data_IF_308035921502
#
_entry.id   IF_308035921502
#
_cell.length_a   1.000
_cell.length_b   1.000
_cell.length_c   1.000
_cell.angle_alpha   90.00
_cell.angle_beta   90.00
_cell.angle_gamma   90.00
#
_symmetry.space_group_name_H-M   'P 1'
#
loop_
_entity.id
_entity.type
_entity.pdbx_description
1 polymer ?
#
# COMPACT_ATOMS: atom_id res chain seq x y z
N UNK A 1 -21.15 3.64 13.76
CA UNK A 1 -21.06 5.29 13.89
C UNK A 1 -19.78 5.29 14.99
N UNK A 2 -20.07 4.09 15.94
CA UNK A 2 -19.27 3.77 17.58
C UNK A 2 -18.08 3.29 17.04
N UNK A 3 -17.91 2.46 16.14
CA UNK A 3 -17.11 1.70 15.73
C UNK A 3 -16.31 1.97 14.63
N UNK A 4 -16.72 2.98 14.24
CA UNK A 4 -15.85 3.72 13.06
C UNK A 4 -14.86 4.95 14.12
N UNK A 5 -15.26 5.72 14.84
CA UNK A 5 -14.90 6.79 15.87
C UNK A 5 -13.54 5.88 16.63
N UNK A 6 -13.81 4.26 17.31
CA UNK A 6 -13.05 3.85 17.64
C UNK A 6 -11.60 3.24 17.23
N UNK A 7 -12.09 2.59 16.27
CA UNK A 7 -10.77 2.75 15.33
C UNK A 7 -9.93 4.22 14.66
N UNK A 8 -10.83 5.10 14.45
CA UNK A 8 -9.76 6.27 14.08
C UNK A 8 -9.38 6.91 15.95
N UNK A 9 -9.82 6.94 16.79
CA UNK A 9 -8.83 7.11 17.38
C UNK A 9 -7.77 6.35 18.13
N UNK A 10 -8.15 5.27 17.80
CA UNK A 10 -7.03 4.06 17.88
C UNK A 10 -5.79 4.22 16.54
N UNK A 11 -6.09 5.06 15.88
CA UNK A 11 -5.03 5.18 14.67
C UNK A 11 -4.70 6.96 15.58
N UNK A 12 -5.39 7.46 15.78
CA UNK A 12 -4.86 9.06 16.80
C UNK A 12 -3.92 8.64 17.80
N UNK A 13 -3.89 7.52 18.97
CA UNK A 13 -3.18 6.86 19.88
C UNK A 13 -1.93 6.62 18.72
N UNK A 14 -1.89 5.97 17.95
CA UNK A 14 -0.56 5.70 17.30
C UNK A 14 0.25 6.30 16.69
N UNK A 15 -0.34 7.34 16.26
CA UNK A 15 0.06 9.08 16.12
C UNK A 15 0.61 9.60 16.91
N UNK A 16 0.30 9.52 18.29
CA UNK A 16 0.83 9.82 19.62
C UNK A 16 -0.19 11.35 19.76
N UNK A 17 -1.23 11.75 18.82
CA UNK A 17 -2.12 12.78 19.11
C UNK A 17 -3.27 11.96 20.10
N UNK A 18 -3.74 12.98 21.42
CA UNK A 18 -4.64 12.99 22.00
C UNK A 18 -5.93 13.05 21.72
N UNK A 19 -6.87 12.21 22.29
CA UNK A 19 -8.25 12.16 21.57
C UNK A 19 -9.00 12.34 23.31
N UNK A 20 -9.56 13.39 23.11
CA UNK A 20 -10.58 13.51 23.93
C UNK A 20 -11.72 12.90 25.26
N UNK A 21 -12.09 11.92 23.96
CA UNK A 21 -12.97 11.16 24.56
C UNK A 21 -13.20 9.57 23.73
N UNK A 22 -12.64 7.92 24.38
CA UNK A 22 -13.02 6.89 24.82
C UNK A 22 -14.70 6.52 24.26
N UNK A 23 -14.61 5.70 23.12
CA UNK A 23 -16.30 5.23 22.73
C UNK A 23 -16.27 4.57 23.97
N UNK A 24 -17.34 4.03 24.82
CA UNK A 24 -17.31 3.48 25.87
C UNK A 24 -17.99 1.79 25.14
N UNK A 25 -16.96 0.55 25.68
CA UNK A 25 -16.83 -0.54 25.38
C UNK A 25 -18.35 -1.29 25.22
N UNK A 26 -19.05 -0.90 26.32
CA UNK A 26 -20.38 -1.70 26.02
C UNK A 26 -21.33 -0.92 25.12
N UNK A 27 -20.94 -0.31 24.21
CA UNK A 27 -21.75 0.41 22.93
C UNK A 27 -20.85 0.07 21.68
N UNK A 28 -19.76 -0.69 21.77
CA UNK A 28 -19.48 -1.22 20.49
C UNK A 28 -19.75 -2.68 20.51
N UNK A 29 -19.47 -2.93 18.85
CA UNK A 29 -20.34 -4.24 18.18
C UNK A 29 -18.74 -4.73 17.55
N UNK A 30 -17.93 -5.57 18.50
CA UNK A 30 -17.17 -5.86 18.04
C UNK A 30 -17.17 -6.77 16.79
N UNK A 31 -17.95 -7.66 16.31
CA UNK A 31 -17.92 -7.98 15.05
C UNK A 31 -18.21 -7.10 14.12
N UNK A 32 -18.29 -5.82 14.16
CA UNK A 32 -18.46 -4.57 13.29
C UNK A 32 -16.75 -4.40 13.30
N UNK A 33 -16.05 -3.99 14.17
CA UNK A 33 -14.35 -3.74 14.55
C UNK A 33 -13.50 -4.27 14.32
N UNK A 34 -14.05 -5.90 14.10
CA UNK A 34 -13.21 -7.09 13.64
C UNK A 34 -13.26 -6.84 12.09
N UNK A 35 -14.57 -7.63 11.46
CA UNK A 35 -14.60 -6.94 10.31
C UNK A 35 -13.77 -5.53 9.75
N UNK A 36 -13.89 -4.54 10.20
CA UNK A 36 -13.44 -3.41 9.49
C UNK A 36 -12.11 -3.66 9.35
N UNK A 37 -11.47 -4.08 11.04
CA UNK A 37 -9.50 -4.04 11.04
C UNK A 37 -8.68 -5.09 10.28
N UNK A 38 -10.18 -6.26 10.02
CA UNK A 38 -9.44 -7.30 8.84
C UNK A 38 -9.71 -6.73 7.66
N UNK A 39 -11.13 -5.73 7.33
CA UNK A 39 -10.68 -5.17 5.87
C UNK A 39 -9.69 -4.49 5.46
N UNK A 40 -9.39 -3.48 6.45
CA UNK A 40 -8.49 -2.38 6.28
C UNK A 40 -7.14 -3.07 6.91
N UNK A 41 -6.65 -4.19 7.15
CA UNK A 41 -5.27 -4.90 6.89
C UNK A 41 -4.80 -3.85 8.92
N UNK A 42 -5.42 -3.38 9.37
CA UNK A 42 -5.20 -3.29 10.35
C UNK A 42 -5.66 -3.60 11.89
N UNK A 43 -5.57 -4.81 11.86
CA UNK A 43 -5.30 -5.91 13.12
C UNK A 43 -4.60 -6.06 14.34
N UNK A 44 -3.50 -5.81 13.50
CA UNK A 44 -2.27 -5.81 14.38
C UNK A 44 -2.28 -4.88 15.44
N UNK A 45 -2.63 -3.33 14.72
CA UNK A 45 -3.01 -2.26 15.23
C UNK A 45 -3.93 -2.30 16.17
N UNK A 46 -4.90 -2.90 16.04
CA UNK A 46 -5.96 -3.06 16.86
C UNK A 46 -5.36 -3.91 18.51
N UNK A 47 -4.85 -5.30 17.56
CA UNK A 47 -3.86 -5.80 18.96
C UNK A 47 -3.36 -5.19 19.83
N UNK A 48 -2.40 -4.18 19.31
CA UNK A 48 -1.54 -3.53 20.06
C UNK A 48 -2.12 -2.01 20.60
N UNK A 49 -2.88 -1.85 20.17
CA UNK A 49 -3.99 -0.87 21.34
C UNK A 49 -4.57 -1.46 22.46
N UNK A 50 -5.46 -2.61 21.88
CA UNK A 50 -6.10 -3.42 23.23
C UNK A 50 -4.71 -3.56 24.27
N UNK A 51 -3.40 -3.85 24.09
CA UNK A 51 -2.82 -3.82 25.16
C UNK A 51 -2.03 -2.82 25.69
N UNK A 52 -1.70 -1.58 24.93
CA UNK A 52 -1.40 0.03 25.44
C UNK A 52 -2.56 0.21 26.40
N UNK A 53 -4.08 -0.04 26.07
CA UNK A 53 -4.72 0.43 26.96
C UNK A 53 -5.16 -0.47 28.12
N UNK A 54 -4.61 -1.50 27.66
CA UNK A 54 -4.72 -2.59 28.87
C UNK A 54 -6.79 -3.32 29.17
N UNK A 55 -7.06 -3.20 27.61
CA UNK A 55 -8.34 -3.91 27.81
C UNK A 55 -8.76 -4.70 26.94
N UNK A 56 -7.92 -5.36 27.08
CA UNK A 56 -7.52 -7.30 26.41
C UNK A 56 -8.58 -7.95 27.10
N UNK A 57 -8.83 -7.84 28.74
CA UNK A 57 -9.49 -8.50 29.36
C UNK A 57 -11.40 -8.14 28.76
N UNK A 58 -11.51 -7.31 28.30
CA UNK A 58 -13.24 -6.72 27.73
C UNK A 58 -13.31 -7.38 26.47
N UNK A 59 -12.64 -8.03 25.49
CA UNK A 59 -13.39 -8.49 24.63
C UNK A 59 -13.06 -10.14 25.12
N UNK A 60 -13.83 -10.88 24.06
CA UNK A 60 -14.26 -12.57 23.78
C UNK A 60 -12.45 -12.92 23.68
N UNK A 61 -12.28 -13.91 25.06
CA UNK A 61 -11.23 -14.26 24.92
C UNK A 61 -10.91 -15.06 23.40
N UNK A 62 -11.80 -15.90 23.04
CA UNK A 62 -11.07 -16.38 21.62
C UNK A 62 -10.85 -14.96 20.62
N UNK A 63 -11.75 -14.11 20.88
CA UNK A 63 -11.21 -12.89 19.59
C UNK A 63 -9.93 -12.60 19.90
N UNK A 64 -9.66 -12.55 21.32
CA UNK A 64 -8.20 -11.97 21.88
C UNK A 64 -7.37 -12.64 21.10
N UNK A 65 -7.59 -14.29 21.26
CA UNK A 65 -6.43 -15.38 21.36
C UNK A 65 -6.16 -14.98 19.36
N UNK A 66 -7.60 -14.93 18.37
CA UNK A 66 -7.44 -15.28 17.25
C UNK A 66 -6.10 -13.95 17.06
N UNK A 67 -6.70 -12.63 17.16
CA UNK A 67 -5.80 -11.12 16.98
C UNK A 67 -4.69 -11.40 17.31
N UNK A 68 -4.63 -12.45 18.70
CA UNK A 68 -2.56 -12.25 19.46
C UNK A 68 -2.13 -13.23 18.04
N UNK A 69 -2.67 -14.34 17.97
CA UNK A 69 -2.17 -15.41 16.34
C UNK A 69 -1.74 -14.71 15.22
N UNK A 70 -2.65 -13.72 14.97
CA UNK A 70 -2.42 -12.95 13.58
C UNK A 70 -1.13 -11.80 13.83
N UNK A 71 -1.86 -11.24 14.80
CA UNK A 71 -0.07 -10.16 15.24
C UNK A 71 1.46 -11.31 15.29
N UNK A 72 1.50 -12.33 15.91
CA UNK A 72 2.23 -13.02 16.15
C UNK A 72 3.15 -13.33 14.63
N UNK A 73 1.96 -13.83 13.69
CA UNK A 73 2.23 -14.53 12.43
C UNK A 73 2.46 -13.56 11.67
N UNK A 74 1.59 -11.63 11.88
CA UNK A 74 2.48 -10.90 10.76
C UNK A 74 3.92 -10.78 11.37
N UNK A 75 4.26 -10.28 13.02
CA UNK A 75 5.58 -10.13 12.94
C UNK A 75 6.40 -11.17 12.37
N UNK A 76 6.29 -12.67 12.26
CA UNK A 76 6.58 -13.11 11.98
C UNK A 76 7.09 -13.20 10.33
N UNK A 77 5.77 -12.94 9.71
CA UNK A 77 6.20 -12.56 8.60
C UNK A 77 7.17 -11.09 7.93
N UNK A 78 6.75 -10.22 8.63
CA UNK A 78 7.53 -9.09 8.81
C UNK A 78 9.19 -9.42 8.20
N UNK A 79 9.49 -9.90 9.77
CA UNK A 79 10.88 -10.16 9.80
C UNK A 79 11.55 -11.14 9.21
N UNK A 80 10.58 -12.06 8.40
CA UNK A 80 11.04 -12.87 7.30
C UNK A 80 11.43 -12.27 5.84
N UNK A 81 10.16 -11.44 5.48
CA UNK A 81 10.14 -10.47 4.39
C UNK A 81 11.42 -9.50 4.11
N UNK A 82 11.75 -8.91 5.29
CA UNK A 82 13.04 -8.18 5.82
C UNK A 82 14.18 -8.75 5.43
N UNK A 83 14.41 -10.28 6.15
CA UNK A 83 15.71 -11.09 5.92
C UNK A 83 15.28 -11.55 4.47
N UNK A 84 14.33 -11.72 3.59
CA UNK A 84 15.17 -11.99 2.45
C UNK A 84 15.02 -11.08 1.34
N UNK A 85 14.55 -9.58 1.39
CA UNK A 85 15.03 -8.31 0.96
C UNK A 85 16.18 -8.13 1.21
N UNK A 86 16.76 -8.29 2.23
CA UNK A 86 18.39 -8.34 2.68
C UNK A 86 19.30 -9.41 1.78
N UNK A 87 18.83 -10.24 1.89
CA UNK A 87 19.52 -11.83 0.76
C UNK A 87 19.32 -11.09 -0.68
N UNK A 88 18.37 -10.52 -0.87
CA UNK A 88 18.55 -10.05 -2.27
C UNK A 88 19.24 -9.46 -2.78
N UNK A 89 19.02 -7.89 -1.90
CA UNK A 89 19.98 -6.94 -1.84
C UNK A 89 21.23 -7.73 -2.07
N UNK A 90 21.91 -8.57 -1.45
CA UNK A 90 23.08 -8.85 -1.42
C UNK A 90 23.32 -9.72 -2.99
N UNK A 91 22.39 -10.38 -2.93
CA UNK A 91 22.56 -10.80 -4.24
C UNK A 91 22.65 -10.34 -5.72
N UNK A 92 21.38 -9.40 -5.74
CA UNK A 92 21.52 -8.51 -6.82
C UNK A 92 23.02 -7.77 -6.77
N UNK A 93 23.63 -7.45 -5.87
CA UNK A 93 24.78 -6.23 -5.55
C UNK A 93 25.93 -7.11 -6.52
N UNK A 94 26.25 -8.65 -5.84
CA UNK A 94 26.95 -9.79 -6.28
C UNK A 94 26.78 -9.83 -7.60
N UNK A 95 25.77 -9.93 -8.29
CA UNK A 95 25.84 -9.97 -9.76
C UNK A 95 25.79 -8.67 -11.00
N UNK A 96 26.32 -7.60 -10.16
CA UNK A 96 27.04 -6.36 -10.83
C UNK A 96 26.03 -5.24 -10.98
N UNK A 97 24.45 -5.29 -10.39
CA UNK A 97 23.44 -4.21 -10.16
C UNK A 97 24.06 -3.17 -9.60
N UNK A 98 25.02 -2.70 -9.37
CA UNK A 98 25.70 -2.08 -8.17
C UNK A 98 24.53 -0.65 -7.61
N UNK A 99 23.80 0.09 -8.51
CA UNK A 99 23.00 1.04 -8.29
C UNK A 99 21.49 0.88 -9.22
N UNK A 100 21.21 -0.30 -10.16
CA UNK A 100 19.73 -0.64 -11.03
C UNK A 100 19.12 -0.99 -10.02
N UNK A 101 18.80 -1.13 -8.86
CA UNK A 101 17.43 -1.15 -8.03
C UNK A 101 17.10 -0.58 -7.31
N UNK A 102 16.26 -0.74 -6.11
CA UNK A 102 15.53 0.09 -5.47
C UNK A 102 14.76 -1.23 -4.77
N UNK A 103 14.30 -1.81 -3.29
CA UNK A 103 13.03 -1.76 -3.07
C UNK A 103 12.65 -0.69 -2.79
N UNK A 104 10.74 -1.03 -2.86
CA UNK A 104 10.39 -0.10 -2.57
C UNK A 104 8.43 -0.94 -1.23
N UNK A 105 8.19 0.15 -0.97
CA UNK A 105 6.97 -0.37 0.18
C UNK A 105 7.48 -1.60 1.10
N UNK A 106 6.85 -2.44 1.23
CA UNK A 106 7.08 -3.32 2.79
C UNK A 106 7.95 -3.28 3.74
N UNK A 107 8.87 -4.07 2.97
CA UNK A 107 10.07 -3.94 4.00
C UNK A 107 10.90 -2.39 4.64
N UNK A 108 10.79 -1.91 3.56
CA UNK A 108 11.07 -0.48 3.49
C UNK A 108 10.42 0.35 4.63
N UNK A 109 9.14 0.02 4.75
CA UNK A 109 7.93 1.04 5.34
C UNK A 109 8.13 -0.02 6.54
N UNK A 110 8.43 -0.67 7.09
CA UNK A 110 8.19 -1.87 8.14
C UNK A 110 9.77 -1.54 8.81
N UNK A 111 10.86 -1.22 8.41
CA UNK A 111 12.14 -0.82 8.71
C UNK A 111 12.38 0.96 9.49
N UNK A 112 11.95 1.55 8.12
CA UNK A 112 11.70 3.11 9.04
C UNK A 112 10.62 3.21 9.35
N UNK A 113 9.36 3.38 9.28
CA UNK A 113 8.31 4.00 9.89
C UNK A 113 7.94 2.75 11.12
N UNK A 114 8.86 2.25 11.58
CA UNK A 114 8.87 1.73 12.66
C UNK A 114 8.55 2.19 14.42
N UNK A 115 6.73 1.74 14.61
CA UNK A 115 6.57 1.67 15.59
C UNK A 115 6.58 1.45 16.86
N UNK A 116 7.02 0.16 16.84
CA UNK A 116 8.48 -0.51 17.70
C UNK A 116 6.93 -1.94 17.77
N UNK A 117 6.26 -2.45 16.74
CA UNK A 117 5.47 -3.65 16.42
C UNK A 117 5.43 -3.67 14.73
N UNK A 118 5.26 -4.76 14.41
CA UNK A 118 4.66 -4.93 12.97
C UNK A 118 3.08 -4.62 12.72
N UNK A 119 2.85 -3.25 12.17
CA UNK A 119 1.78 -2.94 12.41
C UNK A 119 1.41 -3.57 10.93
N UNK A 120 2.27 -3.75 9.55
CA UNK A 120 1.65 -3.70 8.22
C UNK A 120 2.14 -4.76 7.77
N UNK A 121 1.01 -5.53 6.94
CA UNK A 121 0.89 -6.67 6.39
C UNK A 121 1.07 -6.97 5.15
N UNK A 122 2.14 -7.46 4.83
CA UNK A 122 2.33 -7.37 3.05
C UNK A 122 2.92 -8.64 2.73
N UNK A 123 2.41 -9.54 1.68
CA UNK A 123 3.42 -10.64 1.41
C UNK A 123 4.13 -10.67 0.12
N UNK A 124 4.34 -9.57 -0.58
CA UNK A 124 5.05 -9.30 -1.70
C UNK A 124 6.57 -8.21 -1.65
N UNK A 125 7.28 -8.48 -1.96
CA UNK A 125 8.50 -7.65 -2.29
C UNK A 125 9.17 -6.84 -3.74
N UNK A 126 8.44 -5.49 -3.48
CA UNK A 126 8.66 -4.46 -4.98
C UNK A 126 10.00 -4.21 -4.65
N UNK A 127 10.23 -4.29 -6.39
CA UNK A 127 11.46 -4.13 -6.73
C UNK A 127 11.44 -3.24 -7.88
N UNK A 128 12.10 -1.92 -7.45
CA UNK A 128 12.23 -1.26 -8.62
C UNK A 128 13.34 -0.97 -9.44
N UNK A 129 13.47 -1.42 -10.60
CA UNK A 129 14.63 -1.96 -11.25
C UNK A 129 15.05 -1.41 -12.89
N UNK A 130 16.30 -0.92 -13.39
CA UNK A 130 16.52 -0.84 -14.48
C UNK A 130 16.30 -1.64 -15.68
N UNK A 131 15.22 -1.14 -16.44
CA UNK A 131 14.74 -1.92 -17.47
C UNK A 131 16.66 -2.93 -18.21
N UNK A 132 17.76 -2.24 -18.02
CA UNK A 132 18.36 -3.21 -18.88
C UNK A 132 18.80 -4.16 -17.48
N UNK A 133 18.65 -4.29 -16.47
CA UNK A 133 19.11 -5.05 -15.40
C UNK A 133 17.90 -6.40 -15.29
N UNK A 134 17.07 -6.03 -16.00
CA UNK A 134 15.86 -7.34 -15.82
C UNK A 134 16.11 -8.68 -15.93
N UNK A 135 16.85 -8.58 -17.32
CA UNK A 135 17.91 -10.33 -17.86
C UNK A 135 18.37 -10.78 -16.87
N UNK A 136 18.98 -9.70 -16.10
CA UNK A 136 19.91 -10.44 -15.42
C UNK A 136 18.96 -10.90 -13.82
N UNK A 137 18.37 -10.15 -13.51
CA UNK A 137 17.66 -9.74 -11.99
C UNK A 137 16.47 -11.44 -12.36
N UNK A 138 16.30 -11.79 -13.23
CA UNK A 138 15.40 -12.88 -13.67
C UNK A 138 16.15 -14.21 -13.75
N UNK A 139 17.09 -14.05 -14.14
CA UNK A 139 18.40 -15.28 -13.78
C UNK A 139 18.93 -15.13 -12.57
N UNK A 140 19.16 -14.49 -12.00
CA UNK A 140 19.33 -14.24 -10.82
C UNK A 140 18.40 -15.22 -9.76
N UNK A 141 17.02 -14.51 -9.71
CA UNK A 141 16.03 -14.89 -9.01
C UNK A 141 15.72 -16.45 -9.70
N UNK A 142 15.46 -16.69 -11.05
CA UNK A 142 15.69 -18.43 -10.94
C UNK A 142 16.92 -19.12 -10.43
N UNK A 143 17.93 -18.75 -10.44
CA UNK A 143 18.95 -19.75 -9.68
C UNK A 143 19.07 -19.60 -8.37
N UNK A 144 18.21 -18.51 -7.35
CA UNK A 144 17.69 -18.68 -5.98
C UNK A 144 16.21 -19.70 -5.74
N UNK A 145 15.82 -20.04 -6.89
CA UNK A 145 14.62 -21.29 -7.07
C UNK A 145 13.39 -20.82 -6.42
N UNK A 146 13.13 -19.19 -7.59
CA UNK A 146 12.13 -18.30 -7.81
C UNK A 146 11.94 -18.64 -9.50
N UNK A 147 10.61 -18.90 -9.59
CA UNK A 147 9.30 -19.15 -10.95
C UNK A 147 8.38 -17.94 -11.13
N UNK A 148 8.42 -17.60 -12.29
CA UNK A 148 7.37 -16.74 -12.81
C UNK A 148 5.77 -17.52 -12.80
N UNK A 149 4.79 -17.15 -12.18
CA UNK A 149 3.95 -17.63 -12.44
C UNK A 149 2.36 -16.53 -11.35
N UNK A 150 1.66 -17.41 -11.09
CA UNK A 150 0.42 -17.39 -10.08
C UNK A 150 0.04 -18.75 -9.33
N UNK A 151 -0.36 -18.54 -7.82
CA UNK A 151 -1.52 -19.38 -7.58
C UNK A 151 -2.28 -19.23 -8.10
N UNK A 152 -3.21 -20.13 -8.16
CA UNK A 152 -4.48 -20.46 -8.22
C UNK A 152 -5.41 -20.72 -7.36
N UNK A 153 -6.16 -19.19 -6.77
CA UNK A 153 -7.14 -19.35 -5.85
C UNK A 153 -8.21 -20.31 -5.19
N UNK A 154 -8.12 -20.92 -5.92
CA UNK A 154 -9.33 -22.58 -6.18
C UNK A 154 -8.66 -23.86 -5.53
N UNK A 155 -7.39 -23.94 -6.06
CA UNK A 155 -6.52 -25.54 -5.52
C UNK A 155 -5.46 -24.97 -4.79
N UNK A 156 -5.02 -23.50 -4.45
CA UNK A 156 -4.03 -23.06 -3.91
C UNK A 156 -2.38 -23.83 -4.34
N UNK A 157 -2.50 -23.90 -6.19
CA UNK A 157 -1.40 -24.89 -6.61
C UNK A 157 -0.75 -23.68 -6.98
N UNK A 158 0.61 -23.36 -7.50
CA UNK A 158 1.46 -22.80 -8.18
C UNK A 158 1.26 -23.00 -9.64
N UNK A 159 0.70 -22.37 -10.46
CA UNK A 159 0.82 -21.85 -11.83
C UNK A 159 2.13 -21.72 -12.63
N UNK A 160 3.02 -22.02 -13.29
CA UNK A 160 4.15 -21.34 -13.79
C UNK A 160 3.74 -20.62 -15.23
N UNK A 161 4.35 -19.91 -15.37
CA UNK A 161 3.79 -18.95 -16.61
C UNK A 161 4.21 -19.42 -17.77
N UNK A 162 3.62 -19.30 -18.86
CA UNK A 162 4.74 -19.44 -20.18
C UNK A 162 4.98 -18.47 -20.61
N UNK A 163 6.05 -18.84 -21.46
CA UNK A 163 6.65 -17.53 -22.04
C UNK A 163 6.09 -16.74 -22.87
N UNK A 164 4.65 -17.11 -23.64
CA UNK A 164 3.62 -16.37 -24.13
C UNK A 164 3.41 -15.19 -23.21
N UNK A 165 2.84 -15.80 -22.00
CA UNK A 165 2.15 -14.74 -21.16
C UNK A 165 3.31 -13.97 -20.57
N UNK A 166 4.50 -14.23 -20.16
CA UNK A 166 5.53 -13.47 -19.57
C UNK A 166 5.52 -12.16 -20.30
N UNK A 167 5.96 -12.90 -22.08
CA UNK A 167 5.78 -11.37 -22.80
C UNK A 167 4.94 -10.78 -23.01
N UNK A 168 3.39 -11.13 -23.05
CA UNK A 168 2.40 -10.27 -22.90
C UNK A 168 2.51 -9.45 -21.97
N UNK A 169 2.22 -9.94 -20.88
CA UNK A 169 2.29 -8.78 -19.44
C UNK A 169 3.42 -8.24 -19.52
N UNK A 170 4.62 -8.54 -19.87
CA UNK A 170 5.44 -7.33 -19.97
C UNK A 170 5.93 -6.54 -20.92
N UNK A 171 4.76 -6.72 -22.19
CA UNK A 171 4.48 -5.15 -23.53
C UNK A 171 3.53 -4.52 -22.58
N UNK A 172 2.85 -4.91 -22.07
CA UNK A 172 1.33 -4.27 -21.34
C UNK A 172 1.33 -3.91 -20.09
N UNK A 173 2.52 -3.57 -19.53
CA UNK A 173 2.36 -3.70 -17.95
C UNK A 173 3.85 -2.54 -17.94
N UNK A 174 4.00 -2.06 -16.68
CA UNK A 174 5.51 -1.91 -16.10
C UNK A 174 5.78 -2.39 -14.97
N UNK A 175 5.58 -3.63 -15.31
CA UNK A 175 6.11 -4.71 -14.21
C UNK A 175 6.24 -6.27 -14.95
N UNK A 176 6.66 -7.07 -14.30
CA UNK A 176 7.14 -8.25 -14.56
C UNK A 176 6.21 -9.13 -14.21
N UNK A 177 5.51 -10.15 -14.83
CA UNK A 177 5.16 -11.59 -14.08
C UNK A 177 5.61 -11.57 -12.54
N UNK A 178 5.02 -11.71 -11.37
CA UNK A 178 5.69 -12.04 -10.32
C UNK A 178 6.04 -13.59 -10.53
N UNK A 179 7.19 -13.31 -9.29
CA UNK A 179 8.64 -14.48 -8.92
C UNK A 179 7.73 -15.19 -8.05
N UNK A 180 7.84 -15.99 -8.04
CA UNK A 180 7.18 -16.83 -6.09
C UNK A 180 8.36 -18.11 -6.06
N UNK A 181 9.05 -18.15 -4.99
CA UNK A 181 9.64 -19.23 -4.15
C UNK A 181 8.79 -19.60 -3.39
N UNK A 182 8.54 -20.63 -3.72
CA UNK A 182 7.50 -21.75 -2.90
C UNK A 182 8.64 -22.99 -2.16
N UNK A 183 7.74 -22.97 -0.84
CA UNK A 183 8.23 -23.86 0.04
C UNK A 183 7.11 -24.74 0.35
N UNK A 184 7.90 -25.84 1.11
CA UNK A 184 6.57 -27.22 1.55
C UNK A 184 5.79 -26.22 2.82
N UNK A 185 5.88 -25.50 3.20
CA UNK A 185 5.27 -24.49 3.92
C UNK A 185 5.05 -22.92 3.33
N UNK A 186 3.47 -22.81 3.35
CA UNK A 186 2.74 -21.60 2.45
C UNK A 186 3.29 -20.56 3.05
N UNK A 187 2.97 -20.85 4.60
CA UNK A 187 3.73 -19.56 5.35
C UNK A 187 4.91 -18.67 4.71
N UNK A 188 5.88 -19.46 4.29
CA UNK A 188 7.44 -18.90 3.86
C UNK A 188 7.02 -18.41 2.73
N UNK A 189 6.41 -18.60 1.71
CA UNK A 189 6.25 -18.08 0.31
C UNK A 189 5.86 -17.10 0.32
N UNK A 190 7.39 -16.05 -0.51
CA UNK A 190 7.45 -15.41 -0.93
C UNK A 190 7.48 -14.50 -2.29
N UNK A 191 6.85 -13.71 -2.43
CA UNK A 191 6.89 -13.36 -3.88
C UNK A 191 7.94 -11.87 -4.54
N UNK A 192 8.06 -11.42 -5.69
CA UNK A 192 8.94 -10.87 -5.90
C UNK A 192 8.35 -10.00 -7.25
N UNK A 193 8.08 -8.98 -6.68
CA UNK A 193 7.23 -8.28 -7.73
C UNK A 193 8.73 -7.02 -8.53
N UNK A 194 8.97 -7.13 -9.91
CA UNK A 194 9.95 -6.30 -10.26
C UNK A 194 9.37 -5.41 -11.11
N UNK A 195 9.17 -3.68 -10.79
CA UNK A 195 8.71 -2.95 -11.48
C UNK A 195 9.84 -1.94 -12.10
N UNK A 196 9.29 -1.61 -13.24
CA UNK A 196 10.40 -0.90 -13.98
C UNK A 196 10.10 0.64 -14.41
N UNK A 197 8.95 0.73 -13.99
CA UNK A 197 8.37 1.69 -13.69
C UNK A 197 7.16 2.54 -12.37
N UNK A 198 7.16 3.65 -12.29
CA UNK A 198 6.82 3.90 -10.78
C UNK A 198 4.85 4.01 -11.12
N UNK A 199 4.38 3.55 -12.08
CA UNK A 199 3.16 3.92 -12.53
C UNK A 199 2.93 3.28 -13.46
N UNK A 200 0.96 2.68 -13.45
CA UNK A 200 1.24 1.93 -14.20
C UNK A 200 0.40 2.32 -15.79
N UNK A 201 1.44 2.07 -16.92
CA UNK A 201 1.22 2.69 -18.47
C UNK A 201 -0.22 2.15 -18.46
N UNK A 202 -1.45 2.36 -18.66
CA UNK A 202 -2.48 2.03 -19.52
C UNK A 202 -2.47 2.49 -20.90
N UNK A 203 -2.69 1.68 -22.01
CA UNK A 203 -2.68 2.38 -23.64
C UNK A 203 -3.95 3.63 -23.91
N UNK A 204 -4.51 3.61 -23.17
CA UNK A 204 -5.59 5.30 -23.11
C UNK A 204 -5.66 6.10 -22.02
N UNK A 205 -4.75 5.50 -21.08
CA UNK A 205 -4.06 6.65 -19.65
C UNK A 205 -2.79 7.16 -19.89
N UNK A 206 -2.51 7.48 -20.89
CA UNK A 206 -0.53 7.57 -20.74
C UNK A 206 -0.67 9.18 -19.94
N UNK A 207 -1.44 10.25 -20.27
CA UNK A 207 -1.69 11.53 -20.26
C UNK A 207 -1.80 11.98 -18.71
N UNK A 208 -2.22 10.77 -17.56
CA UNK A 208 -3.01 11.40 -16.33
C UNK A 208 -1.99 11.45 -15.28
N UNK A 209 -0.43 10.34 -15.59
CA UNK A 209 0.45 11.10 -15.17
C UNK A 209 1.74 10.81 -16.03
N UNK A 210 2.39 12.18 -15.59
CA UNK A 210 3.80 12.13 -16.32
C UNK A 210 4.78 11.28 -15.83
N UNK A 211 5.30 10.68 -16.75
CA UNK A 211 6.81 9.82 -16.05
C UNK A 211 7.56 9.98 -15.93
N UNK A 212 7.69 9.88 -14.19
CA UNK A 212 8.33 9.99 -13.18
C UNK A 212 9.80 9.63 -13.80
N UNK A 213 10.87 10.06 -13.77
CA UNK A 213 12.38 9.79 -13.71
C UNK A 213 12.66 8.97 -12.83
N UNK A 214 12.78 7.58 -13.03
CA UNK A 214 13.82 7.11 -12.06
C UNK A 214 14.56 6.81 -11.62
N UNK A 215 15.44 7.07 -12.27
CA UNK A 215 16.84 7.68 -12.02
C UNK A 215 17.66 7.94 -10.60
N UNK A 216 16.67 9.19 -10.36
CA UNK A 216 16.72 10.03 -9.03
C UNK A 216 16.77 8.70 -8.02
N UNK A 217 15.70 7.77 -8.17
CA UNK A 217 15.75 6.40 -7.04
C UNK A 217 17.23 5.68 -7.05
N UNK A 218 17.28 5.36 -7.97
CA UNK A 218 19.33 4.77 -7.90
C UNK A 218 19.82 5.74 -7.51
N UNK A 219 20.11 6.82 -7.67
CA UNK A 219 21.24 8.00 -7.78
C UNK A 219 21.61 8.23 -6.27
N UNK A 220 20.58 8.17 -5.49
CA UNK A 220 20.19 8.88 -3.95
C UNK A 220 19.70 7.65 -3.40
N UNK A 221 20.06 6.52 -3.30
CA UNK A 221 19.78 5.10 -2.57
C UNK A 221 20.18 5.50 -1.70
N UNK A 222 19.74 4.99 -0.17
CA UNK A 222 19.93 5.06 0.69
C UNK A 222 19.69 3.18 1.33
N UNK A 223 20.73 3.07 3.05
CA UNK A 223 20.48 1.40 3.14
C UNK A 223 19.57 1.94 4.35
N UNK A 224 18.29 1.05 4.48
CA UNK A 224 17.28 0.48 5.67
C UNK A 224 17.99 -0.47 6.08
N UNK A 225 18.19 -0.03 7.84
CA UNK A 225 18.85 -1.53 8.43
C UNK A 225 18.04 -1.50 9.84
N UNK A 226 17.66 -2.83 10.38
CA UNK A 226 16.77 -3.80 11.41
C UNK A 226 17.58 -4.79 11.42
N UNK A 227 17.75 -4.90 12.86
CA UNK A 227 18.56 -6.41 13.43
C UNK A 227 19.52 -7.50 12.32
N UNK A 228 20.70 -6.18 11.87
CA UNK A 228 21.64 -6.92 10.83
C UNK A 228 21.20 -6.64 9.85
N UNK A 229 20.39 -6.74 9.56
CA UNK A 229 19.62 -6.75 7.86
C UNK A 229 19.64 -5.33 7.22
N UNK A 230 20.04 -5.48 6.09
CA UNK A 230 20.22 -4.16 5.14
C UNK A 230 19.62 -4.15 4.17
N UNK A 231 18.60 -3.35 3.31
CA UNK A 231 18.06 -3.38 2.54
C UNK A 231 18.18 -2.18 1.76
N UNK A 232 18.32 -1.85 0.39
CA UNK A 232 18.67 -0.76 -0.29
C UNK A 232 17.26 -0.05 -0.89
N UNK A 233 17.04 0.79 -0.50
CA UNK A 233 15.69 2.00 -1.13
C UNK A 233 16.07 3.41 -1.10
N UNK A 234 14.70 3.82 -2.31
CA UNK A 234 14.99 5.38 -2.07
C UNK A 234 15.27 6.08 -0.91
N UNK A 235 15.39 7.73 -0.88
CA UNK A 235 15.45 8.63 -0.17
C UNK A 235 14.36 8.35 1.26
N UNK A 236 13.76 8.81 2.12
CA UNK A 236 12.78 8.87 2.86
C UNK A 236 11.62 9.97 2.34
N UNK A 237 11.94 10.98 1.49
CA UNK A 237 10.96 11.92 0.83
C UNK A 237 10.82 11.05 -0.48
N UNK A 238 11.58 10.58 -1.00
CA UNK A 238 11.51 10.01 -2.08
C UNK A 238 9.93 8.81 -1.99
N UNK A 239 10.45 7.80 -0.66
CA UNK A 239 9.60 6.99 -0.03
C UNK A 239 8.15 7.58 0.15
N UNK A 240 8.38 8.34 0.87
CA UNK A 240 6.84 9.03 1.01
C UNK A 240 5.68 9.63 0.07
N UNK A 241 6.82 10.39 -0.84
CA UNK A 241 6.03 10.69 -2.25
C UNK A 241 5.74 9.12 -2.66
N UNK A 242 5.90 8.51 -2.83
CA UNK A 242 5.72 7.38 -3.91
C UNK A 242 4.66 6.54 -2.83
N UNK A 243 4.78 6.51 -1.45
CA UNK A 243 3.35 6.13 -0.98
C UNK A 243 2.49 6.94 -0.81
N UNK A 244 2.33 8.17 -1.31
CA UNK A 244 1.19 8.92 -1.51
C UNK A 244 0.65 8.82 -3.12
N UNK A 245 1.81 8.36 -3.80
CA UNK A 245 1.27 8.04 -5.15
C UNK A 245 0.42 6.79 -5.20
N UNK A 246 1.00 5.60 -4.45
CA UNK A 246 0.29 4.42 -4.39
C UNK A 246 -1.24 4.22 -3.48
N UNK A 247 -1.14 5.47 -2.77
CA UNK A 247 -2.63 5.42 -2.19
C UNK A 247 -4.03 6.31 -3.31
N UNK A 248 -3.25 7.02 -4.02
CA UNK A 248 -4.07 7.99 -4.95
C UNK A 248 -4.09 7.17 -6.04
N UNK A 249 -2.99 6.54 -6.79
CA UNK A 249 -3.39 5.71 -7.93
C UNK A 249 -4.56 4.40 -7.27
N UNK A 250 -4.42 3.74 -6.15
CA UNK A 250 -5.44 2.65 -6.33
C UNK A 250 -6.87 3.38 -5.76
N UNK A 251 -6.62 4.48 -4.94
CA UNK A 251 -8.07 5.10 -4.71
C UNK A 251 -8.97 5.68 -6.17
N UNK A 252 -8.06 6.56 -7.11
CA UNK A 252 -8.67 7.15 -8.27
C UNK A 252 -8.70 5.90 -9.44
N UNK A 253 -7.77 5.28 -10.06
CA UNK A 253 -7.55 4.69 -11.19
C UNK A 253 -8.01 2.96 -10.87
N UNK A 254 -7.72 3.04 -10.02
CA UNK A 254 -8.53 0.98 -9.24
C UNK A 254 -9.84 0.70 -9.22
N UNK A 255 -10.77 2.09 -8.84
CA UNK A 255 -12.15 1.62 -9.05
C UNK A 255 -12.71 1.10 -10.22
N UNK A 256 -12.27 0.85 -10.80
CA UNK A 256 -12.54 0.86 -12.27
C UNK A 256 -12.15 -0.65 -12.97
N UNK A 257 -10.72 -0.91 -12.50
CA UNK A 257 -10.18 -2.08 -13.71
C UNK A 257 -10.68 -3.19 -12.68
N UNK A 258 -10.96 -3.54 -12.17
CA UNK A 258 -11.21 -4.81 -11.37
C UNK A 258 -12.75 -5.00 -10.76
N UNK A 259 -13.80 -5.61 -11.24
CA UNK A 259 -15.32 -5.77 -10.77
C UNK A 259 -15.14 -5.64 -9.69
N UNK A 260 -15.83 -4.87 -8.95
CA UNK A 260 -16.57 -4.04 -8.47
C UNK A 260 -16.62 -4.80 -6.95
N UNK A 261 -17.30 -6.03 -6.89
CA UNK A 261 -17.02 -6.86 -6.12
C UNK A 261 -15.96 -7.73 -5.60
N UNK A 262 -14.82 -7.35 -6.15
CA UNK A 262 -13.73 -8.73 -5.99
C UNK A 262 -12.64 -8.24 -5.65
N UNK A 263 -12.41 -6.43 -5.04
CA UNK A 263 -11.53 -5.76 -4.00
C UNK A 263 -12.56 -4.29 -3.61
N UNK A 264 -12.55 -4.57 -2.42
CA UNK A 264 -12.78 -3.80 -1.63
C UNK A 264 -11.44 -2.87 -0.86
N UNK A 265 -10.31 -2.88 -1.40
CA UNK A 265 -9.33 -2.45 -0.56
C UNK A 265 -8.50 -1.25 -1.46
N UNK A 266 -9.08 -0.17 -1.81
CA UNK A 266 -8.36 0.69 -2.58
C UNK A 266 -8.34 1.83 -1.39
N UNK A 267 -9.46 1.93 -0.71
CA UNK A 267 -9.37 2.81 0.62
C UNK A 267 -8.84 1.97 2.02
N UNK A 268 -7.62 1.82 2.22
CA UNK A 268 -7.41 0.71 3.23
C UNK A 268 -7.20 1.92 4.49
N UNK A 269 -7.14 1.78 5.36
CA UNK A 269 -6.83 2.65 6.58
C UNK A 269 -5.11 2.06 6.69
N UNK A 270 -4.59 1.01 6.61
CA UNK A 270 -3.34 0.56 6.58
C UNK A 270 -2.16 1.82 6.00
N UNK A 271 -3.20 2.09 4.86
CA UNK A 271 -2.40 3.18 3.62
C UNK A 271 -2.26 4.75 4.22
N UNK A 272 -3.36 4.96 5.08
CA UNK A 272 -3.40 6.49 6.22
C UNK A 272 -2.26 6.19 7.05
N UNK A 273 -2.12 4.85 7.70
CA UNK A 273 -1.38 4.47 8.62
C UNK A 273 0.48 5.06 7.72
N UNK A 274 0.32 4.68 6.96
CA UNK A 274 1.65 4.80 6.55
C UNK A 274 2.18 6.54 6.58
N UNK A 275 1.19 6.87 5.87
CA UNK A 275 1.35 8.71 5.43
C UNK A 275 1.16 9.23 7.11
N UNK A 276 0.31 9.08 8.23
CA UNK A 276 0.73 9.54 9.48
C UNK A 276 1.36 9.48 9.95
N UNK A 277 2.55 8.11 10.25
CA UNK A 277 3.84 7.68 10.82
C UNK A 277 4.82 8.19 9.54
N UNK A 278 4.98 8.66 7.73
CA UNK A 278 6.13 9.32 7.85
C UNK A 278 5.79 10.92 8.51
N UNK A 279 4.34 11.57 8.09
CA UNK A 279 4.38 13.06 8.82
C UNK A 279 4.60 13.21 9.83
N UNK A 280 4.53 11.88 10.77
CA UNK A 280 5.71 12.15 12.27
C UNK A 280 6.98 11.78 12.54
N UNK A 281 7.25 12.07 11.30
CA UNK A 281 9.49 11.76 11.25
C UNK A 281 9.52 12.86 10.62
N UNK A 282 10.77 12.77 11.09
CA UNK A 282 11.55 14.32 10.53
C UNK A 282 12.12 14.31 9.35
N UNK A 283 11.44 14.77 8.01
CA UNK A 283 11.46 14.81 6.52
C UNK A 283 12.01 16.37 5.94
N UNK A 284 12.93 16.13 5.28
CA UNK A 284 13.08 17.41 4.81
C UNK A 284 11.88 17.91 4.03
N UNK A 285 10.62 18.18 4.26
CA UNK A 285 9.80 19.05 3.45
C UNK A 285 9.70 20.02 2.19
N UNK A 286 10.92 20.80 2.42
CA UNK A 286 11.69 21.68 1.25
C UNK A 286 11.97 20.70 -0.14
N UNK A 287 12.53 19.93 0.34
CA UNK A 287 13.03 18.64 -0.90
C UNK A 287 11.65 17.73 -1.04
N UNK A 288 10.64 17.31 -0.57
CA UNK A 288 9.45 16.81 -0.61
C UNK A 288 9.00 17.38 -1.72
N UNK A 289 8.79 18.92 -1.11
CA UNK A 289 8.13 20.13 -2.38
C UNK A 289 8.27 20.03 -3.81
N UNK A 290 10.18 20.37 -3.66
CA UNK A 290 10.83 20.46 -4.91
C UNK A 290 10.57 18.81 -5.93
N UNK A 291 10.60 17.69 -5.16
CA UNK A 291 10.62 16.74 -5.75
C UNK A 291 8.94 16.39 -6.40
N UNK A 292 7.93 16.80 -5.87
CA UNK A 292 6.44 16.81 -6.01
C UNK A 292 6.63 17.95 -7.51
N UNK A 293 7.07 18.67 -7.51
CA UNK A 293 7.00 19.57 -8.57
C UNK A 293 7.82 18.53 -9.99
N UNK A 294 8.95 18.44 -9.50
CA UNK A 294 9.91 17.49 -10.64
C UNK A 294 9.41 16.49 -11.07
N UNK A 295 8.29 15.79 -10.44
CA UNK A 295 7.24 15.04 -10.59
C UNK A 295 6.23 15.01 -11.59
N UNK A 296 5.61 16.38 -11.14
CA UNK A 296 4.75 16.97 -11.58
C UNK A 296 3.27 15.90 -10.92
N UNK A 297 3.09 16.10 -9.73
CA UNK A 297 2.35 15.33 -8.88
C UNK A 297 1.56 15.85 -8.11
N UNK A 298 1.90 17.05 -8.13
CA UNK A 298 0.63 17.83 -7.00
C UNK A 298 -1.06 17.47 -7.06
N UNK A 299 -1.28 17.35 -7.70
CA UNK A 299 -2.78 16.64 -8.09
C UNK A 299 -2.76 15.40 -7.06
N UNK A 300 -2.09 14.50 -7.01
CA UNK A 300 -2.11 13.45 -6.70
C UNK A 300 -2.04 13.69 -4.67
N UNK A 301 -1.00 14.72 -4.38
CA UNK A 301 -0.61 15.04 -3.17
C UNK A 301 -2.03 15.90 -2.81
N UNK A 302 -2.53 16.97 -3.63
CA UNK A 302 -3.73 17.78 -3.14
C UNK A 302 -4.79 16.55 -2.61
N UNK A 303 -5.14 15.35 -3.45
CA UNK A 303 -6.10 14.51 -3.08
C UNK A 303 -5.75 13.48 -1.78
N UNK A 304 -4.55 13.22 -1.89
CA UNK A 304 -3.79 12.52 -0.47
C UNK A 304 -3.90 13.61 0.99
N UNK A 305 -3.42 14.43 0.91
CA UNK A 305 -3.26 15.10 2.02
C UNK A 305 -4.54 15.69 2.45
N UNK A 306 -5.44 16.44 1.72
CA UNK A 306 -6.85 16.46 1.69
C UNK A 306 -7.52 15.71 2.38
N UNK A 307 -7.43 14.16 1.75
CA UNK A 307 -8.40 13.12 2.53
C UNK A 307 -7.90 12.26 3.85
N UNK A 308 -6.34 12.58 3.86
CA UNK A 308 -5.82 12.02 5.22
C UNK A 308 -6.36 13.40 6.40
N UNK A 309 -6.36 14.43 5.94
CA UNK A 309 -6.78 15.90 6.67
C UNK A 309 -8.35 15.85 7.26
N UNK A 310 -9.45 15.03 5.86
CA UNK A 310 -10.45 14.71 6.26
C UNK A 310 -10.77 13.96 7.53
N UNK A 311 -9.38 12.23 7.29
CA UNK A 311 -10.44 11.49 7.95
C UNK A 311 -9.67 11.76 9.47
N UNK A 312 -8.42 12.47 9.73
CA UNK A 312 -7.71 12.82 10.70
C UNK A 312 -7.87 14.27 10.93
N UNK A 313 -8.69 15.06 10.86
CA UNK A 313 -9.33 16.34 11.38
C UNK A 313 -8.21 17.05 12.53
N UNK A 314 -7.93 16.06 13.95
CA UNK A 314 -7.02 16.44 14.95
C UNK A 314 -5.51 16.61 14.47
N UNK A 315 -4.55 15.65 13.59
CA UNK A 315 -3.75 15.65 12.99
C UNK A 315 -2.94 16.75 12.65
N UNK A 316 -1.81 17.58 13.50
CA UNK A 316 -0.90 18.33 12.97
C UNK A 316 -0.02 18.32 11.66
N UNK A 317 -0.32 18.56 10.68
CA UNK A 317 0.25 18.39 9.53
C UNK A 317 1.63 19.42 9.55
N UNK A 318 2.31 18.75 8.50
CA UNK A 318 3.50 20.05 8.83
C UNK A 318 3.20 21.73 7.60
N UNK A 319 3.74 22.72 8.56
CA UNK A 319 3.38 24.17 7.84
C UNK A 319 3.47 23.72 6.32
N UNK A 320 4.31 23.07 5.56
CA UNK A 320 4.86 23.13 4.01
C UNK A 320 4.03 22.32 3.11
N UNK A 321 3.13 21.09 4.10
CA UNK A 321 1.95 20.43 3.51
C UNK A 321 1.08 21.23 3.37
N UNK A 322 0.18 22.05 4.34
CA UNK A 322 -0.60 22.98 4.06
C UNK A 322 -1.01 23.32 2.95
N UNK A 323 -0.43 23.71 1.98
CA UNK A 323 -0.63 24.20 0.99
C UNK A 323 -1.35 23.46 -0.16
N UNK A 324 -0.90 21.78 0.16
CA UNK A 324 -1.89 20.86 -0.29
C UNK A 324 -3.33 20.85 0.28
N UNK A 325 -3.95 21.26 0.65
CA UNK A 325 -5.27 20.92 1.41
C UNK A 325 -6.27 22.02 1.09
N UNK A 326 -7.09 21.25 0.01
CA UNK A 326 -8.36 21.66 -0.70
C UNK A 326 -9.37 21.58 -0.55
N UNK A 327 -10.81 22.01 -1.03
CA UNK A 327 -11.78 21.51 -0.78
C UNK A 327 -11.99 20.22 -0.76
N UNK A 328 -12.62 19.34 0.20
CA UNK A 328 -12.96 17.98 0.32
C UNK A 328 -13.57 17.64 -1.25
N UNK A 329 -14.68 17.95 -1.76
CA UNK A 329 -15.28 18.24 -2.69
C UNK A 329 -14.62 17.85 -3.86
N UNK A 330 -13.55 19.00 -4.15
CA UNK A 330 -12.84 19.29 -5.40
C UNK A 330 -12.03 18.13 -5.17
N UNK A 331 -11.22 17.04 -4.51
CA UNK A 331 -10.70 15.80 -4.45
C UNK A 331 -11.38 14.87 -4.15
N UNK A 332 -12.56 14.73 -4.18
CA UNK A 332 -13.38 13.51 -3.72
C UNK A 332 -13.89 12.97 -5.64
N UNK A 333 -13.41 12.16 -6.23
CA UNK A 333 -13.03 11.73 -7.56
C UNK A 333 -12.63 10.48 -7.86
N UNK A 334 -13.15 10.27 -8.71
CA UNK A 334 -12.61 9.06 -9.57
C UNK A 334 -12.26 8.88 -10.90
N UNK A 335 -11.58 8.34 -11.41
CA UNK A 335 -11.77 8.44 -13.36
C UNK A 335 -12.54 6.93 -13.64
N UNK A 336 -13.13 6.92 -14.84
CA UNK A 336 -13.71 6.12 -15.69
C UNK A 336 -12.70 4.83 -16.32
N UNK A 337 -13.29 4.19 -16.74
CA UNK A 337 -12.52 3.23 -17.70
C UNK A 337 -11.94 4.22 -18.74
N UNK A 338 -12.72 4.86 -19.27
CA UNK A 338 -12.59 5.68 -20.48
C UNK A 338 -11.89 6.95 -20.24
N UNK A 339 -11.28 7.34 -18.97
CA UNK A 339 -10.30 8.31 -18.12
C UNK A 339 -10.83 9.50 -18.25
N UNK A 340 -12.85 9.34 -17.96
CA UNK A 340 -13.40 10.41 -17.57
C UNK A 340 -13.58 11.02 -15.75
N UNK A 341 -12.86 11.74 -15.74
CA UNK A 341 -13.66 12.61 -14.29
C UNK A 341 -14.56 12.44 -13.65
N UNK A 342 -15.02 11.47 -12.83
CA UNK A 342 -16.25 11.60 -11.91
C UNK A 342 -16.37 11.86 -10.30
N UNK A 343 -17.06 12.40 -10.05
CA UNK A 343 -17.33 12.54 -8.25
C UNK A 343 -18.38 11.67 -7.79
N UNK A 344 -17.38 11.52 -6.46
CA UNK A 344 -18.00 10.52 -5.67
C UNK A 344 -19.57 11.30 -4.97
N UNK A 345 -20.98 11.09 -5.09
CA UNK A 345 -21.73 11.44 -3.87
C UNK A 345 -21.65 11.16 -2.00
N UNK A 346 -20.86 10.53 -2.08
CA UNK A 346 -20.31 9.57 -0.64
C UNK A 346 -19.07 10.62 -0.06
N UNK A 347 -19.45 10.27 0.96
CA UNK A 347 -17.50 11.07 2.16
C UNK A 347 -17.08 10.06 2.04
N UNK A 348 -15.66 10.70 2.37
CA UNK A 348 -14.57 9.33 2.28
C UNK A 348 -14.45 8.89 3.60
N UNK A 349 -15.36 9.17 4.56
CA UNK A 349 -15.78 8.29 5.92
C UNK A 349 -16.75 7.08 5.57
N UNK A 350 -17.89 7.68 4.88
CA UNK A 350 -18.93 6.71 3.98
C UNK A 350 -18.02 5.56 2.99
N UNK A 351 -17.35 6.25 2.72
CA UNK A 351 -16.58 4.76 1.44
C UNK A 351 -15.70 3.97 2.14
N UNK A 352 -15.36 4.42 3.37
CA UNK A 352 -13.87 3.86 3.99
C UNK A 352 -14.76 2.47 4.82
N UNK A 353 -15.81 2.84 4.98
CA UNK A 353 -16.68 1.63 6.90
C UNK A 353 -17.80 1.55 5.77
N UNK A 354 -18.63 2.00 5.14
CA UNK A 354 -19.84 1.72 4.50
C UNK A 354 -19.72 1.40 2.69
N UNK A 355 -18.98 0.11 2.55
CA UNK A 355 -18.45 -0.16 1.27
C UNK A 355 -19.80 -0.39 0.29
N UNK A 356 -20.89 -0.30 0.44
CA UNK A 356 -22.06 -0.16 -0.40
C UNK A 356 -22.62 1.18 -0.85
N UNK A 357 -22.27 1.99 -0.38
CA UNK A 357 -22.37 3.47 -0.84
C UNK A 357 -21.37 3.77 -1.95
N UNK A 358 -20.24 3.24 -1.79
CA UNK A 358 -19.23 2.92 -2.99
C UNK A 358 -19.61 2.66 -4.64
N UNK A 359 -20.23 1.62 -4.19
CA UNK A 359 -20.85 0.41 -5.35
C UNK A 359 -21.83 1.76 -5.78
N UNK A 360 -22.60 1.91 -4.65
CA UNK A 360 -23.76 2.45 -5.66
C UNK A 360 -23.40 3.41 -6.16
N UNK A 361 -22.70 4.45 -6.15
CA UNK A 361 -22.26 5.73 -6.46
C UNK A 361 -21.89 5.48 -8.02
N UNK A 362 -21.12 4.90 -7.87
CA UNK A 362 -20.42 4.32 -9.16
C UNK A 362 -21.40 3.38 -10.35
N UNK A 363 -22.26 2.89 -9.39
CA UNK A 363 -23.46 2.40 -10.48
C UNK A 363 -24.28 3.62 -11.13
N UNK A 364 -24.41 4.35 -9.96
CA UNK A 364 -25.32 5.73 -10.38
C UNK A 364 -24.72 6.67 -11.53
N UNK A 365 -23.23 6.43 -11.68
CA UNK A 365 -22.04 7.09 -12.33
C UNK A 365 -22.09 7.12 -13.40
N UNK A 366 -22.23 5.41 -14.18
CA UNK A 366 -21.60 4.59 -14.94
C UNK A 366 -22.87 4.16 -15.82
N UNK A 367 -23.03 4.78 -16.82
CA UNK A 367 -23.57 3.87 -17.94
C UNK A 367 -23.07 2.45 -18.16
N UNK A 368 -24.24 1.17 -18.28
CA UNK A 368 -24.39 -0.01 -18.25
C UNK A 368 -23.52 -0.84 -19.15
N UNK A 369 -23.66 0.28 -20.81
CA UNK A 369 -23.40 -0.02 -21.51
C UNK A 369 -21.40 -0.01 -21.76
N UNK A 370 -20.85 1.39 -20.53
CA UNK A 370 -19.97 1.22 -20.80
C UNK A 370 -19.09 0.48 -20.29
N UNK A 371 -19.76 -0.57 -19.10
CA UNK A 371 -19.12 -2.07 -18.38
C UNK A 371 -19.00 -3.21 -19.61
N UNK A 372 -19.54 -3.01 -20.47
CA UNK A 372 -19.61 -4.45 -21.05
C UNK A 372 -18.78 -3.59 -22.73
N UNK A 373 -18.54 -2.87 -22.88
CA UNK A 373 -17.82 -2.20 -24.28
C UNK A 373 -16.23 -3.16 -24.19
N UNK A 374 -15.78 -3.40 -23.41
CA UNK A 374 -14.77 -4.35 -23.34
C UNK A 374 -14.34 -5.99 -23.67
N UNK A 375 -15.57 -7.08 -23.81
CA UNK A 375 -15.84 -8.00 -23.77
C UNK A 375 -15.20 -8.80 -25.34
N UNK A 376 -15.48 -7.80 -25.96
CA UNK A 376 -15.51 -7.58 -27.65
C UNK A 376 -14.26 -7.48 -27.76
#
# INVERSE_FOLDING_TARGET
>A
MNEYKYLINMLYRLFGVEVSSDVPEDKLNWNIILYQATLHRVTSVLFWNLQKTKKASTINNNIYKMLKSQYEYNSYRDKYCIKTASELTKKFKQNSFKSDFVFLKGPILSIYLDPGFSYRVYSDLDVLMKKESLSNAKKTLSNLGYKQGKIDKNTDEFIEATRTEIIAHEFGSHETVEFYRIFDNSINNIIVDINYSLFWKKNSQEDLFPPINIESFFKNHIYYTKNDESIIGPTPEQVFIQTCLHLYSEAVLFCWQYSWYKNWGDLELVKFIDIGLFLNKKLDYRLVLDLIREYQVEEAFDFVITQFKEIFPLFKLPRELEIFIKNVDDVNYYFTTLGEKKYWSSSIAERLFEQQSRVLDVYKNTNLEDLYAKKS
#
